data_IF_547949772264
#
_entry.id   IF_547949772264
#
_cell.length_a   1.000
_cell.length_b   1.000
_cell.length_c   1.000
_cell.angle_alpha   90.00
_cell.angle_beta   90.00
_cell.angle_gamma   90.00
#
_symmetry.space_group_name_H-M   'P 1'
#
loop_
_entity.id
_entity.type
_entity.pdbx_description
1 polymer ?
#
# COMPACT_ATOMS: atom_id res chain seq x y z
N UNK A 1 -11.98 -23.52 -86.25
CA UNK A 1 -10.91 -22.47 -85.90
C UNK A 1 -10.19 -23.95 -85.58
N UNK A 2 -9.54 -24.49 -86.29
CA UNK A 2 -7.80 -24.70 -86.50
C UNK A 2 -6.77 -24.44 -85.31
N UNK A 3 -6.17 -25.18 -84.52
CA UNK A 3 -4.92 -25.73 -85.57
C UNK A 3 -4.48 -27.46 -84.28
N UNK A 4 -4.11 -28.13 -85.46
CA UNK A 4 -3.29 -29.28 -84.69
C UNK A 4 -1.80 -28.75 -84.82
N UNK A 5 -1.01 -29.86 -84.09
CA UNK A 5 0.60 -30.23 -84.02
C UNK A 5 0.95 -30.86 -82.79
N UNK A 6 0.99 -32.35 -83.21
CA UNK A 6 1.35 -33.31 -83.67
C UNK A 6 3.01 -32.83 -82.93
N UNK A 7 3.33 -34.63 -82.47
CA UNK A 7 4.65 -34.96 -82.46
C UNK A 7 5.98 -34.58 -82.28
N UNK A 8 6.75 -34.92 -80.97
CA UNK A 8 8.02 -35.22 -81.04
C UNK A 8 8.19 -36.18 -79.88
N UNK A 9 8.39 -37.52 -80.58
CA UNK A 9 9.41 -38.24 -79.62
C UNK A 9 10.65 -38.27 -79.39
N UNK A 10 11.28 -38.12 -78.63
CA UNK A 10 13.08 -37.91 -78.80
C UNK A 10 13.44 -38.92 -77.11
N UNK A 11 13.54 -39.97 -77.27
CA UNK A 11 14.77 -41.07 -76.97
C UNK A 11 15.98 -40.48 -76.37
N UNK A 12 16.33 -39.98 -75.13
CA UNK A 12 17.60 -39.91 -74.61
C UNK A 12 17.53 -40.60 -73.12
N UNK A 13 18.41 -41.79 -73.62
CA UNK A 13 19.56 -42.06 -72.77
C UNK A 13 19.61 -42.11 -70.93
N UNK A 14 19.04 -43.72 -70.52
CA UNK A 14 19.77 -43.95 -69.83
C UNK A 14 21.29 -43.60 -69.60
N UNK A 15 21.70 -43.13 -68.74
CA UNK A 15 22.95 -42.64 -68.18
C UNK A 15 23.03 -43.29 -66.80
N UNK A 16 23.44 -44.40 -66.43
CA UNK A 16 24.06 -44.98 -65.71
C UNK A 16 25.13 -44.20 -65.08
N UNK A 17 25.65 -43.20 -63.89
CA UNK A 17 26.20 -42.23 -63.22
C UNK A 17 26.33 -43.10 -61.86
N UNK A 18 27.14 -43.71 -61.46
CA UNK A 18 27.85 -44.55 -60.40
C UNK A 18 28.53 -43.22 -59.98
N UNK A 19 28.09 -42.11 -59.25
CA UNK A 19 28.35 -41.11 -58.05
C UNK A 19 28.06 -41.15 -56.54
N UNK A 20 28.85 -42.13 -56.43
CA UNK A 20 29.10 -42.45 -54.88
C UNK A 20 29.45 -41.47 -53.96
N UNK A 21 28.23 -41.00 -53.82
CA UNK A 21 27.93 -39.60 -52.59
C UNK A 21 27.70 -39.97 -51.62
N UNK A 22 28.92 -40.72 -50.46
CA UNK A 22 29.13 -40.86 -49.25
C UNK A 22 29.66 -39.37 -48.45
N UNK A 23 28.83 -38.71 -47.43
CA UNK A 23 29.02 -38.68 -46.61
C UNK A 23 28.42 -36.74 -47.07
N UNK A 24 27.23 -36.69 -46.69
CA UNK A 24 26.57 -35.68 -45.30
C UNK A 24 24.95 -35.69 -45.13
N UNK A 25 24.86 -37.25 -44.72
CA UNK A 25 23.43 -37.75 -43.80
C UNK A 25 23.68 -37.01 -42.29
N UNK A 26 24.10 -36.07 -41.78
CA UNK A 26 24.00 -35.96 -40.62
C UNK A 26 22.43 -36.04 -40.31
N UNK A 27 21.46 -36.84 -40.43
CA UNK A 27 19.94 -35.86 -40.36
C UNK A 27 19.51 -36.92 -39.51
N UNK A 28 17.98 -36.66 -39.47
CA UNK A 28 17.35 -37.52 -38.10
C UNK A 28 17.09 -38.66 -39.28
N UNK A 29 17.02 -38.63 -40.58
CA UNK A 29 16.19 -39.30 -42.21
C UNK A 29 17.66 -40.64 -41.78
N UNK A 30 18.14 -41.23 -40.93
CA UNK A 30 18.77 -41.76 -41.38
C UNK A 30 18.59 -42.83 -40.01
N UNK A 31 18.15 -42.78 -39.01
CA UNK A 31 17.44 -43.24 -37.89
C UNK A 31 16.53 -44.15 -38.25
N UNK A 32 16.45 -45.47 -37.62
CA UNK A 32 15.79 -46.65 -38.01
C UNK A 32 14.19 -46.15 -37.70
N UNK A 33 12.82 -46.37 -38.25
CA UNK A 33 11.78 -45.68 -38.40
C UNK A 33 11.29 -45.99 -36.96
N UNK A 34 11.73 -47.02 -35.73
CA UNK A 34 11.45 -47.70 -34.54
C UNK A 34 11.66 -46.52 -33.69
N UNK A 35 12.77 -45.92 -34.35
CA UNK A 35 13.51 -44.57 -33.30
C UNK A 35 12.70 -43.58 -33.64
N UNK A 36 12.81 -43.12 -34.43
CA UNK A 36 11.82 -41.89 -35.14
C UNK A 36 10.18 -42.00 -34.50
N UNK A 37 9.49 -43.04 -34.35
CA UNK A 37 8.30 -43.25 -34.04
C UNK A 37 7.96 -43.05 -32.53
N UNK A 38 9.33 -43.43 -31.78
CA UNK A 38 9.52 -43.55 -30.58
C UNK A 38 10.05 -41.76 -29.93
N UNK A 39 10.50 -41.22 -31.37
CA UNK A 39 10.62 -39.56 -30.48
C UNK A 39 9.41 -38.90 -31.02
N UNK A 40 8.34 -39.38 -32.22
CA UNK A 40 7.39 -38.45 -32.77
C UNK A 40 5.92 -39.08 -31.60
N UNK A 41 6.37 -39.92 -31.00
CA UNK A 41 5.62 -40.26 -29.91
C UNK A 41 5.35 -38.80 -28.63
N UNK A 42 6.63 -38.27 -28.55
CA UNK A 42 6.17 -37.17 -27.67
C UNK A 42 6.23 -36.11 -27.95
N UNK A 43 5.81 -35.84 -29.15
CA UNK A 43 5.38 -34.33 -30.20
C UNK A 43 3.91 -34.63 -29.47
N UNK A 44 3.77 -33.27 -29.67
CA UNK A 44 2.03 -32.72 -29.50
C UNK A 44 1.50 -32.79 -30.88
N UNK A 45 0.04 -33.05 -30.83
CA UNK A 45 -0.53 -32.82 -32.35
C UNK A 45 0.03 -32.17 -33.31
N UNK A 46 -0.15 -30.24 -32.60
CA UNK A 46 -0.10 -29.70 -33.96
C UNK A 46 1.68 -29.58 -34.29
N UNK A 47 2.49 -29.93 -33.22
CA UNK A 47 3.59 -30.19 -33.37
C UNK A 47 3.97 -31.63 -34.56
N UNK A 48 3.23 -32.51 -34.39
CA UNK A 48 3.58 -33.65 -35.19
C UNK A 48 2.93 -32.98 -36.98
N UNK A 49 1.70 -32.39 -36.71
CA UNK A 49 1.67 -31.87 -38.20
C UNK A 49 2.41 -31.35 -38.74
N UNK A 50 3.13 -30.40 -37.89
CA UNK A 50 4.47 -29.34 -38.40
C UNK A 50 5.18 -30.09 -39.09
N UNK A 51 6.13 -31.28 -38.34
CA UNK A 51 6.80 -32.70 -38.68
C UNK A 51 6.06 -32.90 -39.58
N UNK A 52 4.66 -33.10 -39.72
CA UNK A 52 4.37 -33.69 -41.36
C UNK A 52 4.66 -33.17 -42.62
N UNK A 53 4.77 -32.08 -42.59
CA UNK A 53 5.11 -31.08 -43.39
C UNK A 53 6.22 -31.00 -43.86
N UNK A 54 7.71 -31.50 -43.13
CA UNK A 54 8.89 -31.13 -43.61
C UNK A 54 9.27 -32.31 -44.70
N UNK A 55 8.55 -33.46 -44.25
CA UNK A 55 9.26 -34.40 -45.10
C UNK A 55 8.63 -35.43 -45.63
N UNK A 56 8.15 -36.19 -46.55
CA UNK A 56 7.35 -37.30 -47.18
C UNK A 56 7.12 -38.49 -46.30
N UNK A 57 9.14 -38.59 -45.63
CA UNK A 57 9.16 -39.93 -44.49
C UNK A 57 8.61 -39.33 -43.14
N UNK A 58 8.71 -38.32 -42.92
CA UNK A 58 8.28 -38.27 -41.74
C UNK A 58 6.44 -38.02 -41.22
N UNK A 59 6.10 -37.99 -42.16
CA UNK A 59 5.13 -38.01 -42.64
C UNK A 59 3.99 -39.15 -42.95
N UNK A 60 4.50 -39.97 -43.34
CA UNK A 60 4.21 -41.33 -43.26
C UNK A 60 4.41 -41.96 -41.73
N UNK A 61 5.43 -41.45 -41.21
CA UNK A 61 5.78 -42.10 -39.38
C UNK A 61 4.96 -41.31 -38.62
N UNK A 62 4.41 -40.01 -39.12
CA UNK A 62 3.29 -39.31 -38.25
C UNK A 62 1.85 -39.59 -38.39
N UNK A 63 1.47 -40.48 -39.46
CA UNK A 63 0.07 -41.29 -40.14
C UNK A 63 0.37 -42.79 -39.52
N UNK A 64 1.34 -42.96 -39.11
CA UNK A 64 1.48 -44.29 -38.75
C UNK A 64 0.39 -45.02 -37.27
N UNK A 65 -0.53 -45.86 -37.58
CA UNK A 65 -1.75 -46.44 -36.59
C UNK A 65 -0.93 -46.95 -35.28
N UNK A 66 0.27 -47.32 -35.40
CA UNK A 66 0.95 -47.80 -34.11
C UNK A 66 1.01 -46.32 -33.37
N UNK A 67 1.72 -45.38 -34.05
CA UNK A 67 1.72 -44.33 -32.96
C UNK A 67 0.45 -43.96 -32.17
N UNK A 68 -0.40 -43.15 -32.88
CA UNK A 68 -1.66 -43.48 -32.39
C UNK A 68 -2.39 -44.28 -31.61
N UNK A 69 -2.42 -45.76 -31.90
CA UNK A 69 -2.56 -46.61 -31.21
C UNK A 69 -1.93 -46.37 -29.55
N UNK A 70 -1.10 -46.39 -29.65
CA UNK A 70 0.12 -46.15 -28.45
C UNK A 70 -0.14 -45.13 -27.49
N UNK A 71 -0.47 -43.59 -27.99
CA UNK A 71 -1.26 -42.50 -27.41
C UNK A 71 -2.52 -42.54 -26.91
N UNK A 72 -2.95 -43.20 -27.98
CA UNK A 72 -4.51 -43.73 -27.57
C UNK A 72 -4.76 -44.56 -25.88
N UNK A 73 -3.78 -45.41 -25.56
CA UNK A 73 -4.14 -46.19 -24.88
C UNK A 73 -3.00 -45.82 -23.78
N UNK A 74 -2.39 -44.83 -24.02
CA UNK A 74 -1.38 -44.26 -22.53
C UNK A 74 -2.49 -43.03 -22.35
N UNK A 75 -3.52 -42.46 -23.18
CA UNK A 75 -4.52 -41.22 -22.76
C UNK A 75 -5.19 -41.91 -21.90
N UNK A 76 -5.68 -43.24 -22.52
CA UNK A 76 -7.01 -44.02 -21.78
C UNK A 76 -6.53 -44.55 -20.48
N UNK A 77 -5.50 -44.35 -20.45
CA UNK A 77 -5.01 -44.93 -19.08
C UNK A 77 -4.66 -43.74 -18.10
N UNK A 78 -3.95 -42.62 -18.34
CA UNK A 78 -3.77 -41.46 -17.84
C UNK A 78 -5.11 -40.78 -17.30
N UNK A 79 -6.05 -40.14 -18.30
CA UNK A 79 -6.84 -39.55 -18.28
C UNK A 79 -8.13 -39.73 -17.34
N UNK A 80 -8.65 -40.68 -16.90
CA UNK A 80 -8.90 -40.79 -15.53
C UNK A 80 -8.38 -40.28 -14.42
N UNK A 81 -7.20 -40.43 -13.59
CA UNK A 81 -6.51 -40.22 -12.56
C UNK A 81 -6.07 -38.68 -12.76
N UNK A 82 -5.93 -38.01 -14.25
CA UNK A 82 -6.04 -36.19 -14.17
C UNK A 82 -7.24 -35.90 -14.35
N UNK A 83 -8.24 -36.13 -14.40
CA UNK A 83 -9.60 -35.88 -14.47
C UNK A 83 -10.15 -35.42 -13.04
N UNK A 84 -9.50 -37.00 -12.19
CA UNK A 84 -9.49 -36.87 -10.79
C UNK A 84 -9.06 -35.68 -10.21
N UNK A 85 -8.19 -35.14 -10.36
CA UNK A 85 -6.87 -34.27 -9.42
C UNK A 85 -7.10 -32.82 -10.05
N UNK A 86 -8.65 -32.76 -11.38
CA UNK A 86 -9.14 -31.19 -11.90
C UNK A 86 -9.60 -30.46 -10.58
N UNK A 87 -9.15 -29.37 -10.57
CA UNK A 87 -9.62 -28.37 -9.40
C UNK A 87 -11.55 -28.21 -10.37
N UNK A 88 -12.08 -28.22 -9.22
CA UNK A 88 -13.39 -27.48 -9.78
C UNK A 88 -13.85 -26.31 -10.05
N UNK A 89 -14.75 -25.97 -10.93
CA UNK A 89 -14.84 -24.92 -11.60
C UNK A 89 -15.16 -23.81 -10.84
N UNK A 90 -15.46 -23.70 -9.84
CA UNK A 90 -15.63 -22.51 -8.45
C UNK A 90 -14.26 -22.19 -8.48
N UNK A 91 -13.51 -22.94 -8.25
CA UNK A 91 -12.10 -22.12 -7.99
C UNK A 91 -11.40 -21.70 -8.73
N UNK A 92 -11.81 -21.91 -10.18
CA UNK A 92 -11.35 -21.74 -11.77
C UNK A 92 -12.23 -19.71 -12.29
N UNK A 93 -12.91 -19.78 -11.23
CA UNK A 93 -13.67 -18.54 -11.13
C UNK A 93 -13.37 -17.37 -10.08
N UNK A 94 -13.39 -16.14 -10.88
CA UNK A 94 -13.38 -15.53 -9.32
C UNK A 94 -14.55 -15.50 -8.34
N UNK A 95 -13.84 -15.12 -7.41
CA UNK A 95 -13.18 -14.10 -6.59
C UNK A 95 -11.17 -14.98 -6.47
N UNK A 96 -10.89 -15.70 -6.80
CA UNK A 96 -10.24 -16.76 -6.18
C UNK A 96 -9.09 -17.17 -7.48
N UNK A 97 -9.70 -17.10 -8.55
CA UNK A 97 -9.06 -17.15 -10.04
C UNK A 97 -9.67 -16.52 -10.93
N UNK A 98 -8.67 -15.93 -11.61
CA UNK A 98 -8.88 -15.51 -12.97
C UNK A 98 -8.65 -15.77 -14.57
N UNK A 99 -8.66 -17.46 -14.47
CA UNK A 99 -8.15 -18.48 -15.17
C UNK A 99 -9.47 -19.28 -16.56
N UNK A 100 -10.53 -19.49 -15.67
CA UNK A 100 -11.99 -19.43 -16.13
C UNK A 100 -12.74 -17.97 -16.05
N UNK A 101 -13.36 -17.09 -17.18
CA UNK A 101 -14.12 -16.02 -17.09
C UNK A 101 -15.35 -16.42 -18.02
N UNK A 102 -16.31 -16.46 -17.50
CA UNK A 102 -17.85 -16.24 -18.18
C UNK A 102 -17.90 -14.74 -18.10
N UNK A 103 -19.11 -14.52 -19.63
CA UNK A 103 -19.52 -13.38 -20.38
C UNK A 103 -19.62 -12.28 -19.25
N UNK A 104 -20.24 -12.83 -18.28
CA UNK A 104 -20.59 -12.03 -17.05
C UNK A 104 -18.84 -11.09 -16.09
N UNK A 105 -18.99 -12.04 -15.79
CA UNK A 105 -17.35 -11.90 -15.26
C UNK A 105 -16.36 -10.78 -15.92
N UNK A 106 -16.35 -10.62 -17.57
CA UNK A 106 -15.96 -9.40 -18.40
C UNK A 106 -16.44 -8.69 -18.18
N UNK A 107 -18.18 -8.60 -18.44
CA UNK A 107 -18.79 -7.21 -18.27
C UNK A 107 -18.60 -6.93 -16.89
N UNK A 108 -18.72 -7.27 -15.71
CA UNK A 108 -18.40 -6.78 -14.52
C UNK A 108 -17.19 -6.33 -14.61
N UNK A 109 -16.00 -6.62 -14.93
CA UNK A 109 -14.36 -5.87 -15.02
C UNK A 109 -14.61 -4.82 -15.89
N UNK A 110 -15.31 -5.15 -17.07
CA UNK A 110 -15.22 -3.21 -17.72
C UNK A 110 -16.12 -2.26 -17.36
N UNK A 111 -16.90 -2.47 -16.30
CA UNK A 111 -17.63 -1.62 -15.54
C UNK A 111 -16.84 -1.44 -14.30
N UNK A 112 -16.60 -2.34 -13.43
CA UNK A 112 -15.44 -2.04 -12.79
C UNK A 112 -14.11 -1.13 -12.80
N UNK A 113 -13.81 -1.29 -13.61
CA UNK A 113 -12.45 -0.51 -14.49
C UNK A 113 -13.13 0.65 -14.94
N UNK A 114 -14.26 1.43 -15.19
CA UNK A 114 -14.85 2.80 -15.83
C UNK A 114 -15.53 3.28 -14.42
N UNK A 115 -15.85 2.06 -13.50
CA UNK A 115 -15.85 3.17 -12.18
C UNK A 115 -14.38 3.54 -11.10
N UNK A 116 -13.31 2.68 -11.70
CA UNK A 116 -12.42 2.85 -10.79
C UNK A 116 -11.68 4.01 -11.92
N UNK A 117 -11.68 4.15 -12.97
CA UNK A 117 -11.53 5.68 -13.31
C UNK A 117 -11.98 6.82 -13.13
N UNK A 118 -13.45 6.80 -13.19
CA UNK A 118 -14.46 7.79 -12.90
C UNK A 118 -13.83 8.43 -11.35
N UNK A 119 -13.96 7.31 -10.60
CA UNK A 119 -13.17 7.70 -8.73
C UNK A 119 -12.27 8.36 -8.68
N UNK A 120 -11.32 7.67 -9.48
CA UNK A 120 -9.30 8.33 -9.90
C UNK A 120 -9.65 9.58 -9.90
N UNK A 121 -10.49 9.75 -11.37
CA UNK A 121 -10.86 11.41 -12.17
C UNK A 121 -11.18 11.85 -10.94
N UNK A 122 -12.11 11.54 -10.20
CA UNK A 122 -12.55 12.86 -9.12
C UNK A 122 -11.95 12.96 -7.84
N UNK A 123 -11.16 12.03 -7.74
CA UNK A 123 -9.68 12.06 -6.44
C UNK A 123 -8.80 12.76 -6.50
N UNK A 124 -8.32 12.37 -8.00
CA UNK A 124 -7.41 13.82 -8.98
C UNK A 124 -7.63 15.03 -8.73
N UNK A 125 -9.23 15.49 -9.04
CA UNK A 125 -9.36 16.74 -9.45
C UNK A 125 -9.87 17.43 -7.97
N UNK A 126 -9.89 16.42 -6.98
CA UNK A 126 -9.79 17.27 -5.40
C UNK A 126 -8.04 16.89 -4.82
N UNK A 127 -7.32 16.44 -5.43
CA UNK A 127 -6.27 16.13 -4.84
C UNK A 127 -5.32 17.44 -4.39
N UNK A 128 -5.53 17.14 -2.76
CA UNK A 128 -4.56 18.54 -2.38
C UNK A 128 -3.19 19.08 -2.78
N UNK A 129 -2.90 19.92 -2.71
CA UNK A 129 -1.97 20.58 -2.89
C UNK A 129 -0.51 20.28 -2.13
N UNK A 130 0.67 20.22 -2.62
CA UNK A 130 1.89 19.59 -1.76
C UNK A 130 2.25 20.85 -0.30
N UNK A 131 1.33 21.70 -0.54
CA UNK A 131 1.34 23.01 0.22
C UNK A 131 0.93 22.84 1.10
N UNK A 132 -0.69 22.53 1.34
CA UNK A 132 -1.36 22.20 1.82
C UNK A 132 -1.43 20.65 2.81
N UNK A 133 -0.54 20.07 2.79
CA UNK A 133 -0.07 19.13 2.67
C UNK A 133 1.08 18.95 3.79
N UNK A 134 1.69 20.14 3.62
CA UNK A 134 2.80 20.49 4.45
C UNK A 134 2.41 21.36 5.93
N UNK A 135 1.31 21.82 5.20
CA UNK A 135 0.58 22.91 6.62
C UNK A 135 -0.38 22.06 7.30
N UNK A 136 -0.84 20.96 7.02
CA UNK A 136 -1.45 19.98 7.75
C UNK A 136 -0.46 18.98 8.37
N UNK A 137 0.63 19.13 8.32
CA UNK A 137 1.86 18.31 8.96
C UNK A 137 1.42 16.71 8.08
N UNK A 138 0.47 16.82 7.50
CA UNK A 138 1.15 14.86 7.03
C UNK A 138 2.15 15.15 6.24
N UNK A 139 2.50 15.66 5.66
CA UNK A 139 3.88 15.76 4.58
C UNK A 139 5.05 16.41 5.81
N UNK A 140 6.60 16.23 5.94
CA UNK A 140 7.48 16.47 6.57
C UNK A 140 8.11 17.66 5.41
N UNK A 141 8.70 18.69 5.98
CA UNK A 141 8.89 19.39 5.12
C UNK A 141 10.57 19.19 4.72
N UNK A 142 11.04 18.49 5.22
CA UNK A 142 12.32 17.65 4.89
C UNK A 142 11.92 16.80 3.48
N UNK A 143 10.97 16.71 3.17
CA UNK A 143 10.78 16.16 2.16
C UNK A 143 10.48 16.16 0.75
N UNK A 144 10.09 17.49 0.72
CA UNK A 144 9.78 18.85 -0.40
C UNK A 144 11.06 19.74 -0.04
N UNK A 145 11.20 20.34 -1.71
CA UNK A 145 12.17 21.15 -1.92
C UNK A 145 11.05 22.25 -1.98
N UNK A 146 11.47 23.76 -1.92
CA UNK A 146 10.75 24.91 -2.33
C UNK A 146 11.09 24.99 -3.67
N UNK A 147 10.36 25.22 -5.07
CA UNK A 147 11.03 25.67 -6.20
C UNK A 147 11.54 26.96 -6.12
N UNK A 148 12.41 27.30 -6.82
CA UNK A 148 12.38 28.81 -6.87
C UNK A 148 11.91 29.36 -7.95
N UNK A 149 11.59 28.58 -8.56
CA UNK A 149 10.54 29.99 -9.83
C UNK A 149 9.05 29.90 -9.39
N UNK A 150 8.47 28.71 -9.08
CA UNK A 150 7.02 29.24 -8.94
C UNK A 150 7.14 29.05 -7.22
N UNK A 151 8.00 28.74 -6.16
CA UNK A 151 6.92 29.28 -4.62
C UNK A 151 6.80 28.26 -4.12
N UNK A 152 6.14 26.94 -5.07
CA UNK A 152 5.48 25.89 -4.56
C UNK A 152 6.19 25.01 -4.11
N UNK A 153 5.89 24.02 -3.20
CA UNK A 153 6.39 22.76 -2.79
C UNK A 153 6.69 21.43 -4.22
N UNK A 154 7.83 21.32 -4.11
CA UNK A 154 7.85 19.94 -5.29
C UNK A 154 8.54 18.57 -4.42
N UNK A 155 7.92 17.37 -4.98
CA UNK A 155 7.98 16.48 -3.94
C UNK A 155 9.65 16.25 -4.38
N UNK A 156 10.62 16.12 -3.24
CA UNK A 156 11.90 15.72 -3.81
C UNK A 156 12.20 14.33 -3.28
N UNK A 157 12.53 13.33 -4.22
CA UNK A 157 12.51 12.05 -3.98
C UNK A 157 14.44 11.45 -3.37
N UNK A 158 15.23 13.04 -4.28
CA UNK A 158 16.69 12.66 -4.12
C UNK A 158 17.16 13.49 -3.07
N UNK A 159 16.63 14.25 -2.35
CA UNK A 159 16.75 15.01 -0.88
C UNK A 159 16.83 14.50 -0.06
N UNK A 160 17.61 12.88 0.05
CA UNK A 160 17.85 12.62 1.45
C UNK A 160 16.22 12.36 2.36
N UNK A 161 15.09 12.29 2.09
CA UNK A 161 14.57 12.80 2.15
C UNK A 161 13.08 11.74 2.54
N UNK A 162 12.99 10.86 2.26
CA UNK A 162 11.98 9.77 2.85
C UNK A 162 12.51 8.78 4.02
N UNK A 163 13.47 7.85 3.36
CA UNK A 163 14.01 6.78 4.62
C UNK A 163 14.92 7.52 6.04
N UNK A 164 15.42 8.80 5.86
CA UNK A 164 15.86 9.28 7.08
C UNK A 164 15.20 9.99 7.77
N UNK A 165 14.13 10.35 7.28
CA UNK A 165 13.34 11.58 8.27
C UNK A 165 12.45 10.66 9.59
N UNK A 166 12.04 9.60 9.38
CA UNK A 166 11.72 9.30 10.53
C UNK A 166 13.08 8.23 11.61
N UNK A 167 13.88 8.32 10.50
CA UNK A 167 15.28 7.94 11.93
C UNK A 167 15.59 9.08 12.64
N UNK A 168 15.85 9.95 11.58
CA UNK A 168 15.66 11.45 12.58
C UNK A 168 14.96 12.14 13.41
N UNK A 169 13.88 12.21 13.19
CA UNK A 169 12.35 12.51 13.99
C UNK A 169 12.47 11.64 15.14
N UNK A 170 12.81 10.41 15.57
CA UNK A 170 13.36 9.45 16.57
C UNK A 170 14.36 10.22 17.39
N UNK A 171 15.35 10.20 16.89
CA UNK A 171 16.54 10.82 17.03
C UNK A 171 16.43 12.32 18.10
N UNK A 172 15.73 13.38 17.47
CA UNK A 172 14.96 14.31 17.80
C UNK A 172 14.04 14.43 19.06
N UNK A 173 13.55 13.99 18.97
CA UNK A 173 12.73 13.28 20.22
C UNK A 173 12.98 12.80 21.21
N UNK A 174 14.04 11.33 21.12
CA UNK A 174 14.81 11.33 22.25
C UNK A 174 15.86 12.37 23.02
N UNK A 175 16.25 12.92 21.57
CA UNK A 175 17.16 14.29 22.15
C UNK A 175 16.24 15.11 23.07
N UNK A 176 14.95 15.53 22.48
CA UNK A 176 14.17 16.19 23.34
C UNK A 176 13.78 15.71 24.96
N UNK A 177 13.33 14.41 24.65
CA UNK A 177 12.84 13.78 25.90
C UNK A 177 14.69 13.58 27.14
N UNK A 178 15.18 13.47 26.50
CA UNK A 178 16.74 13.67 27.52
C UNK A 178 16.60 15.17 27.87
N UNK A 179 16.14 15.86 27.32
CA UNK A 179 16.68 17.54 27.87
C UNK A 179 15.64 17.90 28.49
N UNK A 180 14.44 17.50 28.46
CA UNK A 180 13.28 17.55 29.51
C UNK A 180 13.38 16.53 30.60
N UNK A 181 14.11 15.22 30.58
CA UNK A 181 14.61 15.01 31.64
C UNK A 181 15.82 16.01 32.54
N UNK A 182 16.62 16.20 31.96
CA UNK A 182 17.46 16.88 32.63
C UNK A 182 17.22 18.11 33.11
N UNK A 183 16.03 18.86 32.28
CA UNK A 183 16.18 20.38 32.87
C UNK A 183 14.93 19.92 33.98
N UNK A 184 14.17 18.62 34.14
CA UNK A 184 13.33 18.58 35.37
C UNK A 184 13.62 18.21 36.37
N UNK A 185 14.76 17.18 36.90
CA UNK A 185 15.67 17.32 37.18
C UNK A 185 16.63 18.37 37.91
N UNK A 186 17.47 19.11 37.14
CA UNK A 186 17.93 20.23 37.84
C UNK A 186 16.83 21.30 38.15
N UNK A 187 15.24 21.67 37.62
CA UNK A 187 14.17 21.92 38.32
C UNK A 187 13.77 22.10 39.34
N UNK A 188 13.59 20.27 40.03
CA UNK A 188 13.37 19.87 40.65
C UNK A 188 14.34 19.72 42.16
N UNK A 189 15.90 19.85 41.76
CA UNK A 189 16.72 20.12 42.54
C UNK A 189 16.49 21.35 43.35
N UNK A 190 16.34 22.12 42.41
CA UNK A 190 16.43 23.81 42.48
C UNK A 190 14.93 24.31 43.46
N UNK A 191 14.17 23.51 42.93
CA UNK A 191 12.69 23.52 43.74
C UNK A 191 12.86 22.98 45.38
N UNK A 192 13.49 21.81 45.40
CA UNK A 192 13.88 21.05 47.13
C UNK A 192 15.09 21.91 47.43
N UNK A 193 15.71 22.64 46.95
CA UNK A 193 16.83 23.35 47.82
C UNK A 193 15.89 24.86 48.40
N UNK A 194 14.90 25.14 47.36
CA UNK A 194 14.09 25.92 47.65
C UNK A 194 13.61 25.81 49.43
N UNK A 195 12.57 24.45 49.17
CA UNK A 195 11.94 23.82 50.09
C UNK A 195 13.01 24.04 51.55
N UNK A 196 14.28 23.20 51.35
CA UNK A 196 14.82 23.12 52.16
C UNK A 196 15.55 24.83 52.70
N UNK A 197 15.60 25.56 51.79
CA UNK A 197 16.08 27.19 52.64
C UNK A 197 14.93 27.68 53.02
N UNK A 198 13.37 26.93 53.37
CA UNK A 198 12.65 27.39 53.75
C UNK A 198 12.05 28.37 53.22
N UNK A 199 11.92 28.57 51.84
CA UNK A 199 10.91 29.06 51.22
C UNK A 199 9.93 28.52 50.33
N UNK A 200 8.87 27.96 51.40
CA UNK A 200 8.17 26.95 50.62
C UNK A 200 6.57 27.74 51.07
N UNK A 201 5.62 27.33 50.05
CA UNK A 201 4.79 27.79 49.74
C UNK A 201 3.62 28.15 50.87
N UNK A 202 4.14 26.94 51.95
CA UNK A 202 3.65 27.50 53.18
C UNK A 202 4.60 28.32 54.40
N UNK A 203 5.56 28.78 54.16
CA UNK A 203 5.92 30.05 54.44
C UNK A 203 5.80 31.40 53.88
N UNK A 204 5.54 31.29 52.58
CA UNK A 204 4.53 32.32 52.02
C UNK A 204 2.84 32.65 52.36
N UNK A 205 2.30 31.44 52.56
CA UNK A 205 1.29 31.23 53.07
C UNK A 205 1.34 31.62 54.93
N UNK A 206 1.72 31.31 55.40
CA UNK A 206 1.68 32.06 56.23
C UNK A 206 2.65 33.15 57.03
N UNK A 207 3.07 34.26 56.23
CA UNK A 207 3.45 35.14 56.17
C UNK A 207 2.20 36.28 55.71
N UNK A 208 1.07 35.40 54.58
CA UNK A 208 0.53 35.94 54.14
C UNK A 208 -1.25 35.85 55.47
N UNK A 209 -1.12 34.91 55.88
CA UNK A 209 -1.85 34.48 56.98
C UNK A 209 -1.16 35.45 57.85
N UNK A 210 -0.18 35.71 58.38
CA UNK A 210 0.39 36.53 59.46
C UNK A 210 0.30 38.14 58.83
N UNK A 211 0.18 38.50 57.73
CA UNK A 211 -0.22 39.70 57.57
C UNK A 211 -1.43 40.21 57.42
N UNK A 212 -2.39 39.50 57.11
CA UNK A 212 -3.50 39.16 57.29
C UNK A 212 -4.58 39.29 59.07
N UNK A 213 -3.65 38.61 59.79
CA UNK A 213 -4.07 38.52 61.34
C UNK A 213 -3.56 40.02 61.84
N UNK A 214 -2.37 40.41 61.20
CA UNK A 214 -2.05 41.37 61.52
C UNK A 214 -2.56 43.19 61.09
N UNK A 215 -2.72 43.40 60.19
CA UNK A 215 -4.39 43.80 59.17
C UNK A 215 -5.71 43.87 60.39
N UNK A 216 -6.07 42.65 60.99
CA UNK A 216 -7.23 42.10 61.57
C UNK A 216 -7.31 42.64 62.44
N UNK A 217 -5.56 42.68 63.12
CA UNK A 217 -5.14 43.38 64.57
C UNK A 217 -5.26 44.91 64.57
N UNK A 218 -5.15 45.41 63.27
CA UNK A 218 -5.09 47.16 63.44
C UNK A 218 -6.04 47.86 63.07
N UNK A 219 -7.15 46.71 62.14
CA UNK A 219 -8.36 47.07 61.98
C UNK A 219 -9.28 46.82 63.61
N UNK A 220 -9.07 45.80 64.50
CA UNK A 220 -9.29 46.02 65.93
C UNK A 220 -9.13 46.47 66.58
N UNK A 221 -8.01 47.47 66.49
CA UNK A 221 -7.27 48.55 67.58
C UNK A 221 -7.61 49.90 66.97
N UNK A 222 -7.89 50.21 65.56
CA UNK A 222 -8.35 51.02 64.91
C UNK A 222 -10.20 50.92 65.56
N UNK A 223 -10.74 49.98 65.61
CA UNK A 223 -12.09 49.58 65.76
C UNK A 223 -12.27 49.95 67.77
N UNK A 224 -11.11 49.52 68.20
CA UNK A 224 -11.01 50.03 69.57
C UNK A 224 -10.82 50.98 70.20
N UNK A 225 -10.09 52.22 69.65
CA UNK A 225 -10.06 53.42 69.41
C UNK A 225 -11.33 54.60 68.85
N UNK A 226 -12.22 53.55 67.90
CA UNK A 226 -13.30 54.05 67.59
C UNK A 226 -15.09 53.86 67.53
N UNK A 227 -14.78 52.24 68.76
CA UNK A 227 -15.76 51.93 69.80
C UNK A 227 -15.58 53.45 70.88
N UNK A 228 -15.92 54.72 70.63
CA UNK A 228 -16.79 55.39 70.90
C UNK A 228 -18.15 56.00 70.40
N UNK A 229 -18.42 55.78 68.78
CA UNK A 229 -19.38 56.01 68.45
C UNK A 229 -19.88 55.32 67.58
N UNK A 230 -19.59 54.18 66.78
CA UNK A 230 -20.42 53.23 65.62
C UNK A 230 -21.22 52.16 66.23
N UNK A 231 -21.71 51.78 67.29
CA UNK A 231 -22.55 51.18 67.27
C UNK A 231 -24.14 51.83 67.45
N UNK A 232 -24.01 52.92 67.08
CA UNK A 232 -25.69 53.47 66.11
C UNK A 232 -25.81 53.50 65.02
N UNK A 233 -24.90 53.62 64.05
CA UNK A 233 -25.00 53.74 62.77
C UNK A 233 -25.45 52.21 62.04
N UNK A 234 -25.04 51.45 62.48
CA UNK A 234 -25.36 49.74 62.03
C UNK A 234 -26.58 49.09 62.55
N UNK A 235 -27.42 49.69 63.55
CA UNK A 235 -28.71 49.50 63.59
C UNK A 235 -29.68 50.22 63.12
N UNK A 236 -29.56 51.64 62.49
CA UNK A 236 -29.87 52.12 61.68
C UNK A 236 -30.32 51.53 60.33
N UNK A 237 -29.21 51.17 59.91
CA UNK A 237 -29.01 50.22 58.94
C UNK A 237 -29.94 48.68 58.35
N UNK A 238 -29.96 47.76 59.88
CA UNK A 238 -30.51 46.46 60.20
C UNK A 238 -32.06 46.82 60.30
N UNK A 239 -32.18 48.68 60.83
CA UNK A 239 -33.92 48.17 60.74
C UNK A 239 -34.42 49.19 59.68
N UNK A 240 -33.58 49.79 58.78
CA UNK A 240 -34.50 50.30 57.09
C UNK A 240 -34.65 49.12 56.65
N UNK A 241 -33.21 47.97 56.65
CA UNK A 241 -33.58 46.98 55.67
C UNK A 241 -35.12 45.52 55.80
N UNK A 242 -34.78 45.90 57.23
CA UNK A 242 -36.33 45.30 57.75
C UNK A 242 -37.44 45.84 57.72
N UNK A 243 -37.77 46.83 58.07
CA UNK A 243 -39.14 48.09 57.28
C UNK A 243 -39.32 47.57 56.12
N UNK A 244 -38.27 47.44 55.27
CA UNK A 244 -38.54 47.73 53.49
C UNK A 244 -38.75 45.92 53.23
N UNK A 245 -38.76 44.78 54.18
CA UNK A 245 -38.79 43.95 53.75
C UNK A 245 -40.70 43.57 54.60
N UNK A 246 -41.53 43.87 55.37
CA UNK A 246 -42.46 43.76 55.96
C UNK A 246 -43.83 44.46 55.05
N UNK A 247 -43.53 45.09 53.70
CA UNK A 247 -44.87 45.52 53.17
C UNK A 247 -44.97 44.71 51.79
N UNK A 248 -45.20 44.02 51.45
CA UNK A 248 -46.16 42.84 50.58
C UNK A 248 -46.63 41.68 51.29
N UNK A 249 -47.52 41.66 52.24
CA UNK A 249 -49.06 40.73 52.14
C UNK A 249 -50.30 42.25 52.52
N UNK A 250 -50.73 42.60 51.12
CA UNK A 250 -51.94 42.98 51.17
C UNK A 250 -52.57 43.26 49.77
#
# INVERSE_FOLDING_TARGET
MLARNDMVDSEIEASNDHGDTKGTTNGLLRLPDEILVSVLYYLDVPELLVVSRTSHHLRALALDPYLHNRRLRLTTLTLPHLLSTRPPLSSLQPPTSAIYLTRTHLAARRLHWSLVCIRLNRSLSRRPGLSSLVSANILPRECCRRDRASGEYVFSASGTGGLVVERKKKVEREKVKEGLRVWLERKAGEIGRRREAGIGVGVLVWRLQRRLKVEERREGRAERREVGTEAGRVRGLKMFWEAKGRGVVM
#
